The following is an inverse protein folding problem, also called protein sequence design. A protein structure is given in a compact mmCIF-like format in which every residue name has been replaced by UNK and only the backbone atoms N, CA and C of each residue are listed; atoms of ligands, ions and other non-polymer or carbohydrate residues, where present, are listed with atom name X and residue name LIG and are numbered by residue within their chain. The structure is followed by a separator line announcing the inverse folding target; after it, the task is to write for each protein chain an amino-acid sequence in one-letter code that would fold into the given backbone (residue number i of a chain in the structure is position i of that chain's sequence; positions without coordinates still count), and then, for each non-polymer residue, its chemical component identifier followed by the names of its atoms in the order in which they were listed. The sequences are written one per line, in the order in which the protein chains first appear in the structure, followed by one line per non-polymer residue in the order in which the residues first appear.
data_IF_132205939393
#
_entry.id   IF_132205939393
#
_cell.length_a   1.000
_cell.length_b   1.000
_cell.length_c   1.000
_cell.angle_alpha   90.00
_cell.angle_beta   90.00
_cell.angle_gamma   90.00
#
_symmetry.space_group_name_H-M   'P 1'
#
loop_
_entity.id
_entity.type
_entity.pdbx_description
1 polymer ?
#
# COMPACT_ATOMS: atom_id res chain seq x y z
N UNK A 1 5.59 18.73 -10.95
CA UNK A 1 6.45 18.11 -10.56
C UNK A 1 6.77 16.79 -11.24
N UNK A 2 4.76 15.71 -11.58
CA UNK A 2 5.00 14.76 -12.26
C UNK A 2 5.11 14.53 -14.05
N UNK A 3 5.05 16.11 -14.24
CA UNK A 3 5.01 16.37 -15.97
C UNK A 3 6.54 16.71 -16.62
N UNK A 4 7.73 16.41 -15.85
CA UNK A 4 9.03 17.48 -15.73
C UNK A 4 10.19 16.27 -16.28
N UNK A 5 9.66 15.32 -15.74
CA UNK A 5 10.11 14.25 -16.84
C UNK A 5 9.75 12.67 -17.58
N UNK A 6 9.00 13.29 -18.49
CA UNK A 6 8.16 12.04 -19.01
C UNK A 6 9.42 11.33 -20.04
N UNK A 7 10.59 11.64 -20.45
CA UNK A 7 11.88 10.95 -20.79
C UNK A 7 12.34 9.63 -20.05
N UNK A 8 11.96 9.67 -18.78
CA UNK A 8 12.88 8.36 -17.83
C UNK A 8 11.49 7.51 -17.61
N UNK A 9 9.98 8.45 -17.36
CA UNK A 9 9.14 6.96 -17.47
C UNK A 9 9.07 6.46 -18.60
N UNK A 10 8.93 7.04 -20.26
CA UNK A 10 8.67 6.44 -21.50
C UNK A 10 9.95 5.24 -21.81
N UNK A 11 11.15 5.90 -21.12
CA UNK A 11 12.57 4.78 -21.39
C UNK A 11 12.42 3.67 -20.36
N UNK A 12 11.19 3.72 -19.25
CA UNK A 12 11.59 2.59 -18.51
C UNK A 12 9.86 2.33 -19.04
N UNK A 13 9.12 2.65 -19.85
CA UNK A 13 7.89 2.34 -20.31
C UNK A 13 8.02 1.47 -21.20
N UNK A 14 8.99 1.49 -22.08
CA UNK A 14 9.58 0.91 -23.59
C UNK A 14 10.30 -0.50 -22.64
N UNK A 15 10.57 -0.46 -21.44
CA UNK A 15 11.21 -1.85 -20.80
C UNK A 15 10.35 -2.20 -20.00
N UNK A 16 8.82 -2.37 -20.74
CA UNK A 16 7.99 -3.26 -20.04
C UNK A 16 7.74 -3.79 -20.88
N UNK A 17 7.97 -5.53 -20.35
CA UNK A 17 7.74 -6.60 -21.01
C UNK A 17 6.05 -7.11 -20.66
N UNK A 18 5.08 -7.00 -21.61
CA UNK A 18 3.48 -7.93 -20.71
C UNK A 18 3.33 -7.12 -19.61
N UNK A 19 3.10 -5.43 -19.32
CA UNK A 19 2.89 -4.80 -18.52
C UNK A 19 3.86 -5.00 -17.22
N UNK A 20 4.39 -5.66 -16.90
CA UNK A 20 5.71 -5.79 -15.67
C UNK A 20 6.85 -5.34 -15.83
N UNK A 21 6.83 -3.83 -15.08
CA UNK A 21 8.45 -2.92 -15.35
C UNK A 21 9.20 -3.76 -14.53
N UNK A 22 10.04 -4.41 -15.60
CA UNK A 22 11.56 -5.22 -15.34
C UNK A 22 12.16 -3.69 -14.23
N UNK A 23 12.83 -2.86 -14.42
CA UNK A 23 13.13 -1.72 -13.64
C UNK A 23 12.74 -1.83 -12.26
N UNK A 24 11.44 -1.84 -12.23
CA UNK A 24 11.24 -1.86 -10.75
C UNK A 24 11.55 -2.78 -9.99
N UNK A 25 11.23 -4.14 -11.12
CA UNK A 25 12.10 -5.40 -10.28
C UNK A 25 13.45 -5.56 -10.00
N UNK A 26 14.21 -4.89 -10.50
CA UNK A 26 15.16 -5.00 -10.05
C UNK A 26 15.69 -4.18 -9.29
N UNK A 27 14.54 -2.71 -8.90
CA UNK A 27 15.11 -2.02 -7.73
C UNK A 27 14.70 -2.45 -6.54
N UNK A 28 13.54 -3.39 -6.91
CA UNK A 28 12.47 -3.84 -5.36
C UNK A 28 13.41 -5.15 -5.17
N UNK A 29 14.44 -5.52 -5.71
CA UNK A 29 15.39 -6.95 -5.88
C UNK A 29 16.65 -6.28 -4.61
N UNK A 30 16.91 -5.01 -4.89
CA UNK A 30 18.00 -4.92 -4.91
C UNK A 30 17.89 -4.06 -3.24
N UNK A 31 16.54 -3.37 -3.25
CA UNK A 31 16.22 -3.36 -1.93
C UNK A 31 16.03 -4.51 -0.81
N UNK A 32 15.52 -5.51 -1.05
CA UNK A 32 14.96 -6.65 -0.36
C UNK A 32 16.49 -7.37 -0.10
N UNK A 33 17.53 -7.76 -1.31
CA UNK A 33 18.63 -8.09 -1.00
C UNK A 33 19.59 -7.78 0.26
N UNK A 34 19.71 -6.28 0.19
CA UNK A 34 20.74 -5.79 1.43
C UNK A 34 20.22 -5.76 3.14
N UNK A 35 18.43 -6.46 3.29
CA UNK A 35 18.42 -6.33 4.54
C UNK A 35 18.23 -8.45 4.95
N UNK A 36 18.67 -9.04 4.16
CA UNK A 36 18.23 -10.48 4.22
C UNK A 36 20.16 -10.24 4.61
N UNK A 37 20.74 -9.97 3.86
CA UNK A 37 22.52 -9.98 3.74
C UNK A 37 22.69 -9.61 5.37
N UNK A 38 22.25 -8.50 5.81
CA UNK A 38 22.46 -7.78 6.77
C UNK A 38 21.97 -8.75 8.24
N UNK A 39 20.70 -9.68 8.00
CA UNK A 39 20.41 -10.35 9.04
C UNK A 39 20.88 -11.37 9.41
N UNK A 40 21.79 -12.04 10.90
CA UNK A 40 22.11 -12.58 11.36
C UNK A 40 21.35 -13.91 11.44
N UNK A 41 21.12 -14.81 11.14
CA UNK A 41 20.53 -15.88 11.38
C UNK A 41 20.71 -16.55 12.56
N UNK A 42 21.65 -16.26 13.29
CA UNK A 42 21.48 -16.48 14.86
C UNK A 42 20.23 -15.75 16.13
N UNK A 43 20.53 -14.49 15.33
CA UNK A 43 19.31 -13.23 16.11
C UNK A 43 18.09 -13.36 15.43
N UNK A 44 18.04 -14.38 14.37
CA UNK A 44 16.31 -14.11 14.04
C UNK A 44 16.07 -15.52 14.92
N UNK A 45 16.76 -16.61 14.93
CA UNK A 45 16.45 -17.72 15.74
C UNK A 45 16.29 -17.08 17.53
N UNK A 46 16.84 -16.25 17.82
CA UNK A 46 16.62 -15.84 19.04
C UNK A 46 15.20 -14.66 19.27
N UNK A 47 14.85 -13.95 17.99
CA UNK A 47 13.83 -13.15 18.12
C UNK A 47 12.84 -13.87 17.40
N UNK A 48 13.02 -15.54 17.17
CA UNK A 48 11.37 -16.33 17.00
C UNK A 48 11.11 -16.74 18.35
N UNK A 49 12.29 -16.90 19.62
CA UNK A 49 11.90 -17.35 20.55
C UNK A 49 11.26 -16.38 21.37
N UNK A 50 11.12 -14.73 21.19
CA UNK A 50 10.63 -13.77 21.69
C UNK A 50 9.57 -13.21 20.68
N UNK A 51 8.42 -13.90 20.29
CA UNK A 51 7.63 -13.20 19.17
C UNK A 51 6.73 -12.17 19.36
N UNK A 52 6.58 -12.08 20.81
CA UNK A 52 5.70 -10.77 21.39
C UNK A 52 5.86 -9.37 20.79
N UNK A 53 7.17 -8.71 20.09
CA UNK A 53 7.34 -7.57 19.93
C UNK A 53 7.03 -7.37 18.16
N UNK A 54 7.28 -8.83 17.59
CA UNK A 54 6.94 -9.08 16.21
C UNK A 54 5.82 -9.58 15.42
N UNK A 55 4.82 -9.75 16.96
CA UNK A 55 3.58 -9.98 17.03
C UNK A 55 2.72 -8.57 17.22
N UNK A 56 3.01 -7.30 17.83
CA UNK A 56 2.68 -6.70 18.14
C UNK A 56 3.05 -5.53 17.11
N UNK A 57 4.42 -5.56 16.23
CA UNK A 57 4.64 -4.39 15.20
C UNK A 57 3.63 -4.80 13.60
N UNK A 58 3.44 -6.72 13.64
CA UNK A 58 2.62 -6.93 12.50
C UNK A 58 1.08 -6.77 12.86
N UNK A 59 0.78 -6.56 14.30
CA UNK A 59 -0.78 -6.43 14.36
C UNK A 59 -0.97 -5.00 13.94
N UNK A 60 0.21 -4.30 14.32
CA UNK A 60 -0.09 -2.71 14.66
C UNK A 60 0.23 -1.83 13.06
N UNK A 61 1.26 -3.03 12.54
CA UNK A 61 1.16 -2.61 10.64
C UNK A 61 0.00 -2.60 9.85
N UNK A 62 -0.36 -4.09 10.12
CA UNK A 62 -1.10 -4.77 9.47
C UNK A 62 -2.88 -4.12 9.73
N UNK A 63 -2.86 -3.88 10.81
CA UNK A 63 -4.16 -3.32 11.38
C UNK A 63 -4.33 -1.55 11.10
N UNK A 64 -3.37 -1.02 11.32
CA UNK A 64 -3.38 0.70 11.25
C UNK A 64 -3.14 1.14 10.03
N UNK A 65 -2.24 0.37 9.45
CA UNK A 65 -2.24 0.89 8.18
C UNK A 65 -3.06 0.86 7.08
N UNK A 66 -4.42 -0.50 6.46
CA UNK A 66 -5.17 -0.12 6.06
C UNK A 66 -6.17 0.43 6.59
N UNK A 67 -6.46 0.19 7.88
CA UNK A 67 -7.66 1.31 8.23
C UNK A 67 -7.24 2.90 8.40
N UNK A 68 -5.66 2.98 8.79
CA UNK A 68 -6.31 4.55 9.02
C UNK A 68 -5.94 4.92 7.58
N UNK A 69 -5.62 4.76 6.45
CA UNK A 69 -5.99 5.06 4.69
C UNK A 69 -7.31 4.88 4.68
N UNK A 70 -8.11 4.01 4.97
CA UNK A 70 -9.67 3.81 4.87
C UNK A 70 -10.27 5.28 5.21
N UNK A 71 -9.62 5.64 6.73
CA UNK A 71 -9.96 6.81 7.43
C UNK A 71 -10.04 7.64 6.75
N UNK A 72 -8.66 8.51 6.10
CA UNK A 72 -8.15 9.61 5.55
C UNK A 72 -9.19 9.30 4.30
N UNK A 73 -8.74 8.39 3.43
CA UNK A 73 -9.86 8.51 2.30
C UNK A 73 -11.06 8.83 2.42
N UNK A 74 -12.05 7.99 3.69
CA UNK A 74 -13.66 8.49 3.66
C UNK A 74 -13.84 10.03 4.29
N UNK A 75 -12.91 10.28 5.55
CA UNK A 75 -13.13 11.78 5.59
C UNK A 75 -12.73 12.69 4.38
N UNK A 76 -11.95 12.80 3.57
CA UNK A 76 -11.82 13.61 2.56
C UNK A 76 -12.63 13.74 1.56
N UNK A 77 -12.98 12.33 1.05
CA UNK A 77 -14.37 11.99 0.15
C UNK A 77 -15.50 12.44 0.75
N UNK A 78 -15.89 11.97 2.10
CA UNK A 78 -17.29 12.74 2.69
C UNK A 78 -17.41 13.69 3.13
N UNK A 79 -16.51 14.67 3.85
CA UNK A 79 -16.48 16.09 4.27
C UNK A 79 -16.43 16.56 3.76
N UNK A 80 -14.99 16.42 2.92
CA UNK A 80 -14.60 17.95 2.19
C UNK A 80 -14.38 17.81 0.76
N UNK A 81 -14.97 16.76 0.04
CA UNK A 81 -15.13 16.71 -1.52
C UNK A 81 -17.00 16.47 -1.67
N UNK A 82 -17.32 16.23 -0.53
CA UNK A 82 -19.30 16.03 -1.44
C UNK A 82 -19.47 17.43 -2.12
N UNK A 83 -19.27 19.12 -1.23
CA UNK A 83 -19.41 20.20 -2.11
C UNK A 83 -18.88 20.42 -3.32
N UNK A 84 -17.62 19.75 -3.81
CA UNK A 84 -17.23 19.90 -4.73
C UNK A 84 -17.38 19.00 -6.13
N UNK A 85 -17.84 17.56 -5.41
CA UNK A 85 -18.85 16.82 -6.83
C UNK A 85 -19.93 16.95 -7.40
N UNK A 86 -20.10 16.62 -8.36
CA UNK A 86 -21.78 16.81 -9.23
C UNK A 86 -22.06 15.22 -8.67
N UNK A 87 -23.37 16.00 -8.07
CA UNK A 87 -24.34 14.77 -7.58
C UNK A 87 -25.19 13.52 -8.20
N UNK A 88 -24.58 13.36 -9.57
CA UNK A 88 -24.76 12.20 -10.26
C UNK A 88 -23.62 11.38 -9.82
N UNK A 89 -22.65 11.56 -9.43
CA UNK A 89 -21.59 10.80 -9.33
C UNK A 89 -21.35 10.28 -7.66
N UNK A 90 -21.65 11.07 -6.98
CA UNK A 90 -21.44 10.81 -5.49
C UNK A 90 -22.06 9.92 -4.84
N UNK A 91 -23.63 9.54 -5.30
CA UNK A 91 -23.67 8.16 -4.61
C UNK A 91 -23.31 6.72 -5.10
N UNK A 92 -22.81 6.75 -6.48
CA UNK A 92 -22.38 5.29 -7.13
C UNK A 92 -20.52 5.46 -5.92
N UNK A 93 -19.83 6.89 -6.22
CA UNK A 93 -18.82 6.84 -5.68
C UNK A 93 -18.89 6.13 -3.69
N UNK A 94 -20.07 6.87 -3.54
CA UNK A 94 -20.13 6.20 -1.97
C UNK A 94 -20.55 4.83 -1.64
N UNK A 95 -21.49 4.66 -2.50
CA UNK A 95 -21.41 2.98 -2.18
C UNK A 95 -20.30 2.10 -2.78
N UNK A 96 -19.39 2.60 -4.25
CA UNK A 96 -18.24 1.46 -4.04
C UNK A 96 -17.62 1.36 -2.99
N UNK A 97 -17.16 2.93 -2.54
CA UNK A 97 -16.51 2.86 -1.20
C UNK A 97 -16.74 2.05 -0.03
N UNK A 98 -18.84 1.93 0.22
CA UNK A 98 -19.40 1.35 1.14
C UNK A 98 -18.78 -0.14 1.12
N UNK A 99 -18.76 -0.71 0.20
CA UNK A 99 -18.84 -1.79 -0.76
C UNK A 99 -17.18 -2.35 0.01
N UNK A 100 -15.99 -2.06 -0.49
CA UNK A 100 -14.60 -1.82 -0.16
C UNK A 100 -14.69 -1.93 1.34
N UNK A 101 -15.17 -1.01 2.31
CA UNK A 101 -14.84 -1.17 3.50
C UNK A 101 -15.90 -2.44 4.14
N UNK A 102 -17.19 -2.95 3.66
CA UNK A 102 -17.37 -4.08 3.93
C UNK A 102 -16.69 -5.34 3.62
N UNK A 103 -16.15 -5.08 2.57
CA UNK A 103 -15.46 -6.19 2.02
C UNK A 103 -13.87 -6.18 2.89
N UNK A 104 -13.45 -5.37 3.64
CA UNK A 104 -12.15 -5.35 3.99
C UNK A 104 -12.51 -5.58 5.51
N UNK A 105 -14.03 -5.08 6.31
CA UNK A 105 -14.53 -5.80 7.50
C UNK A 105 -14.31 -7.28 7.00
N UNK A 106 -14.60 -8.05 6.87
CA UNK A 106 -15.26 -9.42 5.90
C UNK A 106 -13.71 -10.29 6.09
N UNK A 107 -12.80 -9.51 5.81
CA UNK A 107 -11.40 -9.93 5.86
C UNK A 107 -10.64 -10.30 6.85
N UNK A 108 -11.19 -9.63 8.04
CA UNK A 108 -10.96 -9.73 9.85
C UNK A 108 -11.62 -10.12 10.31
N UNK A 109 -12.58 -10.73 9.99
CA UNK A 109 -13.49 -11.78 10.35
C UNK A 109 -13.33 -12.95 10.05
#
# INVERSE_FOLDING_TARGET
MGKTFPAVATSINSMQLYNVSLPIAVLLFFMIFPIMVQIDFKQVIKAGKTPKPVLLTLFVNWRIKPFTILFFVWVFMKVIFTPFLPDTVTPTLMGDMDLICLKSRNLFN
#
